data_IF_739066447587
#
_entry.id   IF_739066447587
#
_cell.length_a   1.000
_cell.length_b   1.000
_cell.length_c   1.000
_cell.angle_alpha   90.00
_cell.angle_beta   90.00
_cell.angle_gamma   90.00
#
_symmetry.space_group_name_H-M   'P 1'
#
loop_
_entity.id
_entity.type
_entity.pdbx_description
1 polymer ?
#
# COMPACT_ATOMS: atom_id res chain seq x y z
N UNK A 1 -6.73 -4.18 4.74
CA UNK A 1 -7.05 -3.23 3.65
C UNK A 1 -8.36 -2.13 4.30
N UNK A 2 -7.68 -1.01 4.61
CA UNK A 2 -8.97 -0.53 4.93
C UNK A 2 -9.28 1.06 4.07
N UNK A 3 -10.63 1.22 4.22
CA UNK A 3 -11.07 1.48 2.70
C UNK A 3 -11.09 3.31 3.56
N UNK A 4 -10.28 4.57 3.35
CA UNK A 4 -10.68 5.84 3.40
C UNK A 4 -11.58 6.38 3.66
N UNK A 5 -12.43 7.25 4.35
CA UNK A 5 -13.45 7.52 4.43
C UNK A 5 -14.17 9.09 4.05
N UNK A 6 -12.95 9.68 4.45
CA UNK A 6 -12.64 11.31 4.32
C UNK A 6 -11.38 11.48 3.72
N UNK A 7 -11.44 12.65 2.73
CA UNK A 7 -10.43 12.85 1.95
C UNK A 7 -8.82 13.48 2.43
N UNK A 8 -9.31 14.11 3.35
CA UNK A 8 -8.29 14.87 4.29
C UNK A 8 -7.51 14.23 4.93
N UNK A 9 -7.75 12.53 5.23
CA UNK A 9 -7.15 11.79 5.58
C UNK A 9 -6.15 11.36 4.93
N UNK A 10 -6.57 11.17 3.61
CA UNK A 10 -5.82 10.74 2.60
C UNK A 10 -4.71 11.79 2.51
N UNK A 11 -4.70 13.03 2.32
CA UNK A 11 -3.70 14.02 2.46
C UNK A 11 -2.63 13.85 3.65
N UNK A 12 -3.23 13.48 4.77
CA UNK A 12 -2.70 13.15 6.10
C UNK A 12 -1.76 12.32 6.12
N UNK A 13 -2.11 10.71 5.87
CA UNK A 13 -1.43 9.78 5.73
C UNK A 13 -0.26 10.11 4.43
N UNK A 14 -0.59 10.07 3.36
CA UNK A 14 0.31 10.62 2.23
C UNK A 14 1.80 11.57 3.16
N UNK A 15 1.20 12.64 3.48
CA UNK A 15 2.21 13.41 3.97
C UNK A 15 2.95 12.80 5.53
N UNK A 16 2.59 11.26 5.89
CA UNK A 16 3.45 10.72 6.78
C UNK A 16 3.97 9.59 5.90
N UNK A 17 4.14 9.55 4.52
CA UNK A 17 4.99 8.50 3.72
C UNK A 17 4.67 7.45 3.66
N UNK A 18 2.87 7.16 4.12
CA UNK A 18 1.74 5.74 4.15
C UNK A 18 1.59 6.03 2.75
N UNK A 19 1.56 5.22 1.93
CA UNK A 19 1.18 4.47 0.48
C UNK A 19 0.14 3.79 0.42
N UNK A 20 -0.92 4.94 -0.89
CA UNK A 20 -2.39 4.80 -0.81
C UNK A 20 -2.49 4.50 -2.30
N UNK A 21 -3.55 3.80 -1.80
CA UNK A 21 -4.05 3.34 -3.87
C UNK A 21 -5.38 3.32 -4.36
N UNK A 22 -6.03 3.36 -5.51
CA UNK A 22 -6.81 3.37 -5.76
C UNK A 22 -7.25 2.10 -7.01
N UNK A 23 -8.50 1.31 -7.08
CA UNK A 23 -9.18 0.78 -7.53
C UNK A 23 -9.49 0.61 -9.39
N UNK A 24 -10.42 1.69 -9.57
CA UNK A 24 -11.09 1.87 -10.57
C UNK A 24 -10.20 3.48 -11.05
N UNK A 25 -10.24 3.80 -12.21
CA UNK A 25 -10.44 2.47 -13.62
C UNK A 25 -9.17 1.52 -13.43
N UNK A 26 -8.14 1.67 -13.04
CA UNK A 26 -7.24 0.77 -12.65
C UNK A 26 -6.38 1.11 -11.55
N UNK A 27 -5.29 -0.04 -11.29
CA UNK A 27 -4.93 0.50 -10.00
C UNK A 27 -3.23 1.38 -10.01
N UNK A 28 -3.96 2.54 -9.34
CA UNK A 28 -3.01 3.43 -8.98
C UNK A 28 -2.37 3.83 -7.52
N UNK A 29 -1.33 3.19 -7.84
CA UNK A 29 -0.77 4.04 -5.77
C UNK A 29 0.00 5.48 -6.15
N UNK A 30 0.16 5.50 -4.86
CA UNK A 30 0.00 7.07 -4.51
C UNK A 30 1.22 7.23 -3.48
N UNK A 31 2.43 7.88 -3.43
CA UNK A 31 3.02 8.04 -2.49
C UNK A 31 3.76 9.64 -2.83
N UNK A 32 4.47 10.45 -1.31
CA UNK A 32 4.92 11.24 -1.68
C UNK A 32 6.28 11.29 -2.20
N UNK A 33 6.68 12.27 -2.66
CA UNK A 33 7.76 12.29 -3.26
C UNK A 33 8.62 13.76 -3.27
N UNK A 34 9.00 14.21 -2.37
CA UNK A 34 9.45 15.75 -1.86
C UNK A 34 8.12 16.56 -1.75
N UNK A 35 7.82 17.54 -2.49
CA UNK A 35 6.79 18.64 -3.14
C UNK A 35 5.69 17.79 -3.73
N UNK A 36 6.02 16.85 -4.42
CA UNK A 36 4.93 16.44 -5.28
C UNK A 36 4.27 14.90 -5.03
N UNK A 37 3.56 14.47 -5.75
CA UNK A 37 2.82 13.35 -5.37
C UNK A 37 3.16 12.17 -6.76
N UNK A 38 4.22 11.41 -5.86
CA UNK A 38 3.83 10.18 -7.15
C UNK A 38 3.08 9.11 -7.16
N UNK A 39 2.04 9.06 -8.64
CA UNK A 39 1.34 8.32 -8.71
C UNK A 39 1.86 7.26 -9.96
N UNK A 40 1.56 5.82 -9.44
CA UNK A 40 2.00 4.65 -10.35
C UNK A 40 0.65 3.78 -10.73
N UNK A 41 0.96 3.32 -11.89
CA UNK A 41 0.13 2.35 -12.57
C UNK A 41 1.02 1.29 -12.89
N UNK A 42 0.12 0.53 -13.53
CA UNK A 42 0.83 -0.77 -14.37
C UNK A 42 1.64 0.10 -15.72
N UNK A 43 1.07 0.72 -16.31
CA UNK A 43 1.29 1.13 -17.99
C UNK A 43 2.39 2.33 -17.33
N UNK A 44 2.10 2.96 -15.85
CA UNK A 44 2.49 4.54 -16.73
C UNK A 44 3.23 5.24 -15.14
N UNK A 45 4.18 5.97 -14.68
CA UNK A 45 4.61 6.75 -13.53
C UNK A 45 4.88 8.31 -13.98
N UNK A 46 4.02 8.94 -13.13
CA UNK A 46 3.58 10.25 -12.85
C UNK A 46 3.76 11.26 -11.79
N UNK A 47 4.97 12.24 -12.03
CA UNK A 47 4.96 13.60 -10.77
C UNK A 47 3.98 14.16 -10.93
N UNK A 48 2.73 14.30 -10.00
CA UNK A 48 1.60 15.62 -10.08
C UNK A 48 1.65 15.94 -8.55
N UNK A 49 1.55 17.78 -8.60
CA UNK A 49 1.32 18.80 -7.63
C UNK A 49 0.25 18.15 -7.15
N UNK A 50 0.74 18.61 -5.73
CA UNK A 50 -0.53 18.34 -4.62
C UNK A 50 -1.83 18.53 -4.90
N UNK A 51 -1.95 20.41 -5.78
CA UNK A 51 -3.07 20.96 -6.33
C UNK A 51 -3.92 20.15 -7.60
N UNK A 52 -3.18 19.43 -8.02
CA UNK A 52 -3.32 18.34 -9.37
C UNK A 52 -3.93 17.35 -8.70
N UNK A 53 -3.78 16.86 -7.48
CA UNK A 53 -3.74 15.67 -6.93
C UNK A 53 -5.06 15.45 -6.52
N UNK A 54 -5.29 17.03 -5.36
CA UNK A 54 -6.81 17.11 -5.06
C UNK A 54 -7.79 16.70 -6.11
N UNK A 55 -7.99 17.94 -7.15
CA UNK A 55 -8.52 18.18 -8.40
C UNK A 55 -9.23 16.61 -8.67
N UNK A 56 -8.15 15.88 -9.02
CA UNK A 56 -8.38 14.53 -10.42
C UNK A 56 -8.51 13.29 -9.05
N UNK A 57 -8.10 13.59 -8.06
CA UNK A 57 -8.73 12.43 -7.37
C UNK A 57 -9.37 12.77 -5.59
N UNK A 58 -9.94 13.88 -5.06
CA UNK A 58 -10.95 13.81 -4.07
C UNK A 58 -12.08 13.14 -4.16
N UNK A 59 -13.09 13.02 -5.35
CA UNK A 59 -14.09 11.83 -5.29
C UNK A 59 -13.68 10.47 -5.46
N UNK A 60 -12.30 9.97 -5.32
CA UNK A 60 -11.95 8.48 -5.30
C UNK A 60 -12.02 7.75 -4.26
N UNK A 61 -12.19 6.44 -4.36
CA UNK A 61 -12.36 5.53 -3.03
C UNK A 61 -10.60 5.64 -2.76
N UNK A 62 -10.11 5.98 -1.39
CA UNK A 62 -8.67 5.92 -1.71
C UNK A 62 -8.52 4.22 -0.22
N UNK A 63 -7.55 3.63 -0.71
CA UNK A 63 -7.65 2.40 0.95
C UNK A 63 -5.82 2.69 1.05
N UNK A 64 -5.42 2.15 2.11
CA UNK A 64 -3.99 2.07 2.62
C UNK A 64 -3.17 0.66 2.51
N UNK A 65 -2.24 0.58 1.61
CA UNK A 65 -1.10 -0.42 1.34
C UNK A 65 -0.55 -0.75 2.70
N UNK A 66 -1.05 -1.77 2.75
CA UNK A 66 -0.60 -2.96 3.58
C UNK A 66 0.53 -3.89 3.57
N UNK A 67 1.64 -3.68 3.66
CA UNK A 67 2.76 -4.66 3.16
C UNK A 67 1.93 -5.50 4.26
N UNK A 68 1.85 -6.84 3.66
CA UNK A 68 1.40 -8.11 4.03
C UNK A 68 3.44 -8.53 4.49
N UNK A 69 3.29 -8.36 5.89
CA UNK A 69 4.71 -9.47 6.31
C UNK A 69 4.54 -11.08 5.88
N UNK A 70 5.17 -11.53 4.89
CA UNK A 70 5.11 -12.77 4.44
C UNK A 70 5.56 -13.50 5.84
N UNK A 71 4.48 -13.99 6.44
CA UNK A 71 5.26 -14.93 7.82
C UNK A 71 6.35 -15.66 7.11
N UNK A 72 7.33 -15.38 7.76
CA UNK A 72 8.64 -16.12 7.68
C UNK A 72 8.21 -17.63 8.00
N UNK A 73 8.04 -18.69 6.99
CA UNK A 73 7.97 -20.00 7.09
C UNK A 73 8.45 -20.38 8.65
N UNK A 74 7.19 -20.94 9.34
CA UNK A 74 7.32 -21.41 10.46
C UNK A 74 7.76 -22.61 10.19
N UNK A 75 9.48 -22.19 11.29
CA UNK A 75 10.72 -23.38 11.12
C UNK A 75 9.93 -24.30 12.28
N UNK A 76 9.04 -24.40 13.08
CA UNK A 76 8.27 -25.32 13.81
C UNK A 76 7.88 -26.72 12.97
N UNK A 77 8.41 -27.00 11.93
CA UNK A 77 7.79 -28.37 11.15
C UNK A 77 9.09 -29.18 11.13
N UNK A 78 10.27 -28.95 11.74
CA UNK A 78 10.85 -29.87 11.05
C UNK A 78 11.87 -30.71 12.86
N UNK A 79 11.06 -30.88 13.31
CA UNK A 79 11.30 -31.69 14.96
C UNK A 79 10.60 -32.73 14.79
N UNK A 80 9.76 -32.75 14.11
CA UNK A 80 8.91 -34.30 14.38
C UNK A 80 9.91 -35.63 13.48
N UNK A 81 10.68 -34.96 12.95
CA UNK A 81 11.68 -36.00 12.13
C UNK A 81 12.73 -37.10 13.31
N UNK A 82 13.26 -36.36 14.16
CA UNK A 82 13.87 -36.87 15.17
C UNK A 82 13.34 -37.76 16.45
N UNK A 83 11.98 -37.84 16.11
CA UNK A 83 11.23 -39.30 17.15
C UNK A 83 11.02 -40.48 16.95
N UNK A 84 11.45 -40.52 15.43
CA UNK A 84 11.32 -42.20 15.24
C UNK A 84 12.89 -43.11 15.10
N UNK A 85 13.90 -42.78 15.49
CA UNK A 85 15.31 -43.46 15.12
C UNK A 85 15.52 -44.03 17.09
N UNK A 86 14.39 -43.70 17.93
CA UNK A 86 14.44 -44.10 19.23
C UNK A 86 13.68 -44.67 19.97
N UNK A 87 13.49 -46.00 19.17
CA UNK A 87 13.07 -47.49 19.84
C UNK A 87 13.41 -48.85 19.96
#
# INVERSE_FOLDING_TARGET
>A
MDKIEHFDQVINLIKREEILFIIKPQRIYFAQKGDMIQAKSEQAQYLIPWVTFIELFESSDFYVYEKKEELLVDKAKDDEYYQWKHK
#
